data_IF_431000275454
#
_entry.id   IF_431000275454
#
_cell.length_a   1.000
_cell.length_b   1.000
_cell.length_c   1.000
_cell.angle_alpha   90.00
_cell.angle_beta   90.00
_cell.angle_gamma   90.00
#
_symmetry.space_group_name_H-M   'P 1'
#
loop_
_entity.id
_entity.type
_entity.pdbx_description
1 polymer ?
#
# COMPACT_ATOMS: atom_id res chain seq x y z
N UNK A 1 -61.37 -52.25 2.86
CA UNK A 1 -59.82 -52.13 2.79
C UNK A 1 -59.43 -50.98 1.78
N UNK A 2 -58.29 -50.07 1.92
CA UNK A 2 -57.63 -48.99 1.18
C UNK A 2 -58.11 -47.76 1.93
N UNK A 3 -56.82 -46.78 1.68
CA UNK A 3 -57.39 -45.53 1.98
C UNK A 3 -57.05 -44.84 3.39
N UNK A 4 -55.76 -45.40 4.14
CA UNK A 4 -55.47 -44.24 5.34
C UNK A 4 -53.94 -44.15 5.28
N UNK A 5 -53.68 -43.35 3.85
CA UNK A 5 -52.22 -43.66 3.64
C UNK A 5 -52.15 -41.50 2.72
N UNK A 6 -52.73 -40.85 3.01
CA UNK A 6 -52.76 -39.48 2.61
C UNK A 6 -52.44 -37.85 3.46
N UNK A 7 -52.68 -38.14 4.79
CA UNK A 7 -52.40 -36.98 5.64
C UNK A 7 -51.07 -36.98 6.21
N UNK A 8 -50.44 -37.64 5.73
CA UNK A 8 -48.57 -37.64 6.61
C UNK A 8 -47.56 -36.93 5.67
N UNK A 9 -47.84 -36.62 4.31
CA UNK A 9 -47.09 -35.90 3.86
C UNK A 9 -46.93 -34.61 3.74
N UNK A 10 -48.54 -33.98 3.99
CA UNK A 10 -48.39 -32.19 4.07
C UNK A 10 -47.31 -31.78 5.01
N UNK A 11 -47.35 -32.40 6.35
CA UNK A 11 -46.73 -32.19 6.99
C UNK A 11 -44.98 -31.94 7.42
N UNK A 12 -44.51 -32.85 6.85
CA UNK A 12 -43.27 -32.29 6.95
C UNK A 12 -42.85 -31.76 5.67
N UNK A 13 -44.00 -31.83 4.50
CA UNK A 13 -43.25 -30.52 3.81
C UNK A 13 -42.93 -29.05 4.15
N UNK A 14 -43.99 -28.69 5.10
CA UNK A 14 -44.18 -27.62 5.81
C UNK A 14 -43.04 -27.46 6.97
N UNK A 15 -42.55 -28.46 7.17
CA UNK A 15 -41.57 -28.42 8.21
C UNK A 15 -40.28 -27.82 7.61
N UNK A 16 -40.20 -28.77 6.65
CA UNK A 16 -38.74 -28.54 5.89
C UNK A 16 -38.95 -26.92 5.38
N UNK A 17 -40.12 -26.43 5.08
CA UNK A 17 -40.00 -25.14 4.46
C UNK A 17 -39.72 -24.12 5.28
N UNK A 18 -40.55 -24.11 6.64
CA UNK A 18 -40.06 -23.45 7.74
C UNK A 18 -38.78 -23.56 7.87
N UNK A 19 -37.79 -24.43 8.24
CA UNK A 19 -36.15 -24.46 8.56
C UNK A 19 -36.00 -23.60 7.55
N UNK A 20 -36.07 -23.76 6.86
CA UNK A 20 -35.29 -22.94 5.16
C UNK A 20 -35.66 -21.82 5.31
N UNK A 21 -36.57 -21.05 5.41
CA UNK A 21 -37.33 -19.59 5.83
C UNK A 21 -36.68 -19.05 7.39
N UNK A 22 -35.94 -20.45 8.40
CA UNK A 22 -35.00 -19.94 9.10
C UNK A 22 -33.78 -20.01 9.27
N UNK A 23 -33.23 -20.75 7.93
CA UNK A 23 -31.75 -20.40 7.80
C UNK A 23 -31.35 -18.78 7.18
N UNK A 24 -30.34 -18.59 8.54
CA UNK A 24 -29.52 -17.02 8.72
C UNK A 24 -29.02 -17.16 7.43
N UNK A 25 -29.32 -16.42 6.45
CA UNK A 25 -28.85 -16.05 5.43
C UNK A 25 -26.89 -15.80 5.49
N UNK A 26 -26.36 -16.88 4.96
CA UNK A 26 -25.25 -16.64 4.86
C UNK A 26 -24.76 -15.48 4.06
N UNK A 27 -24.75 -14.11 4.67
CA UNK A 27 -24.29 -13.60 4.02
C UNK A 27 -22.89 -13.63 3.69
N UNK A 28 -22.25 -13.60 2.64
CA UNK A 28 -21.30 -13.41 1.65
C UNK A 28 -20.52 -12.69 2.61
N UNK A 29 -19.61 -13.37 2.71
CA UNK A 29 -18.79 -12.26 3.96
C UNK A 29 -17.78 -11.33 2.61
N UNK A 30 -17.98 -10.23 2.72
CA UNK A 30 -17.07 -9.25 1.76
C UNK A 30 -16.00 -9.30 1.85
N UNK A 31 -15.33 -9.70 0.39
CA UNK A 31 -13.92 -10.04 0.27
C UNK A 31 -13.26 -9.12 0.83
N UNK A 32 -12.57 -9.31 2.27
CA UNK A 32 -11.80 -8.21 2.84
C UNK A 32 -11.14 -7.93 2.58
N UNK A 33 -10.04 -6.89 1.50
CA UNK A 33 -9.44 -6.98 0.68
C UNK A 33 -8.43 -6.61 1.30
N UNK A 34 -6.89 -7.21 0.08
CA UNK A 34 -5.52 -7.48 0.76
C UNK A 34 -4.82 -6.13 0.79
N UNK A 35 -3.66 -6.17 1.83
CA UNK A 35 -3.03 -4.77 1.24
C UNK A 35 -1.32 -4.91 0.34
N UNK A 36 -1.12 -4.51 -0.07
CA UNK A 36 0.59 -4.40 -0.74
C UNK A 36 0.80 -3.50 0.14
N UNK A 37 2.29 -3.89 0.23
CA UNK A 37 2.95 -3.10 1.15
C UNK A 37 3.94 -1.96 0.17
N UNK A 38 4.06 -0.78 -0.19
CA UNK A 38 4.51 0.10 -0.78
C UNK A 38 5.82 0.76 -0.34
N UNK A 39 5.92 0.61 0.90
CA UNK A 39 6.45 1.73 1.55
C UNK A 39 7.06 1.02 3.07
N UNK A 40 8.21 1.48 3.20
CA UNK A 40 8.44 0.46 5.16
C UNK A 40 10.07 1.66 4.95
N UNK A 41 10.13 1.73 6.27
CA UNK A 41 11.20 2.62 7.11
C UNK A 41 11.35 1.75 8.56
N UNK A 42 12.96 1.65 8.55
CA UNK A 42 12.89 0.67 10.05
C UNK A 42 14.53 1.52 9.97
N UNK A 43 13.92 2.45 11.73
CA UNK A 43 15.69 3.00 12.42
C UNK A 43 16.58 1.91 12.79
N UNK A 44 16.27 0.71 12.62
CA UNK A 44 17.63 -0.29 12.95
C UNK A 44 17.04 -1.48 12.01
N UNK A 45 18.89 -2.11 11.83
CA UNK A 45 18.73 -3.13 10.80
C UNK A 45 18.26 -4.31 11.16
N UNK A 46 17.59 -4.41 11.99
CA UNK A 46 16.86 -5.25 12.14
C UNK A 46 14.98 -5.37 11.70
N UNK A 47 14.65 -4.20 11.28
CA UNK A 47 13.36 -4.28 10.56
C UNK A 47 12.05 -5.06 11.38
N UNK A 48 11.52 -3.20 12.57
CA UNK A 48 10.72 -4.05 13.41
C UNK A 48 9.71 -4.33 12.88
N UNK A 49 9.19 -4.05 11.78
CA UNK A 49 8.23 -4.41 11.22
C UNK A 49 7.55 -5.75 10.71
N UNK A 50 6.70 -5.74 11.48
CA UNK A 50 6.48 -7.84 11.42
C UNK A 50 4.99 -8.05 11.08
N UNK A 51 4.74 -9.16 10.58
CA UNK A 51 3.32 -9.51 10.50
C UNK A 51 2.98 -10.95 11.04
N UNK A 52 1.88 -11.17 11.36
CA UNK A 52 1.69 -12.61 11.42
C UNK A 52 -0.02 -13.02 10.91
N UNK A 53 -0.43 -14.35 10.89
CA UNK A 53 -1.72 -14.72 10.72
C UNK A 53 -1.86 -15.62 11.29
N UNK A 54 -3.11 -15.22 12.31
CA UNK A 54 -3.76 -15.81 13.27
C UNK A 54 -2.49 -16.28 14.60
N UNK A 55 -2.62 -17.44 14.73
CA UNK A 55 -1.43 -17.95 15.72
C UNK A 55 -0.21 -18.13 15.34
N UNK A 56 0.26 -17.67 14.16
CA UNK A 56 1.77 -17.83 13.13
C UNK A 56 2.74 -16.96 14.14
N UNK A 57 4.14 -17.33 13.93
CA UNK A 57 5.35 -16.49 13.98
C UNK A 57 5.00 -15.58 13.74
N UNK A 58 5.79 -14.33 13.91
CA UNK A 58 5.65 -12.82 13.27
C UNK A 58 7.13 -13.20 12.21
N UNK A 59 6.60 -13.14 11.13
CA UNK A 59 7.45 -12.67 9.75
C UNK A 59 7.74 -11.36 9.48
N UNK A 60 9.01 -11.03 9.10
CA UNK A 60 9.34 -9.91 8.40
C UNK A 60 8.73 -9.06 7.59
N UNK A 61 8.32 -7.94 8.09
CA UNK A 61 7.21 -6.99 6.22
C UNK A 61 8.75 -7.00 5.51
N UNK A 62 8.00 -7.30 3.81
CA UNK A 62 9.25 -6.83 2.76
C UNK A 62 8.00 -5.90 2.01
N UNK A 63 8.98 -5.17 1.02
CA UNK A 63 7.85 -4.28 0.41
C UNK A 63 7.80 -5.08 -0.86
N UNK A 64 6.27 -4.75 -1.36
CA UNK A 64 5.69 -5.92 -2.36
C UNK A 64 4.71 -6.95 -1.84
N UNK A 65 5.11 -7.38 -0.06
CA UNK A 65 4.51 -8.11 0.40
C UNK A 65 2.44 -7.62 0.28
N UNK A 66 2.04 -8.75 -0.48
CA UNK A 66 0.50 -8.94 -0.70
C UNK A 66 0.04 -9.34 1.15
N UNK A 67 -0.43 -8.84 1.53
CA UNK A 67 -1.27 -9.14 3.14
C UNK A 67 -2.60 -9.24 2.76
N UNK A 68 -3.21 -10.14 3.53
CA UNK A 68 -4.58 -10.22 3.82
C UNK A 68 -5.49 -9.94 4.98
N UNK A 69 -6.16 -9.28 5.08
CA UNK A 69 -7.14 -8.46 5.76
C UNK A 69 -6.93 -8.95 7.31
N UNK A 70 -6.82 -10.28 7.65
CA UNK A 70 -6.76 -11.04 8.47
C UNK A 70 -4.92 -10.52 9.12
N UNK A 71 -4.87 -10.80 8.60
CA UNK A 71 -2.82 -10.14 9.49
C UNK A 71 -2.63 -8.98 10.38
N UNK A 72 -2.17 -9.26 11.35
CA UNK A 72 -1.85 -8.76 12.06
C UNK A 72 -0.05 -8.21 11.81
N UNK A 73 -0.02 -6.83 11.87
CA UNK A 73 1.07 -5.72 11.67
C UNK A 73 1.47 -5.57 13.32
N UNK A 74 2.74 -5.59 13.42
CA UNK A 74 3.90 -5.40 14.94
C UNK A 74 4.39 -4.22 14.41
N UNK A 75 4.67 -3.09 15.68
CA UNK A 75 5.67 -1.93 15.14
C UNK A 75 6.31 -1.68 16.75
N UNK A 76 7.63 -2.15 16.99
CA UNK A 76 8.11 -1.70 18.26
C UNK A 76 8.60 -0.64 18.80
N UNK A 77 9.51 -0.18 17.50
CA UNK A 77 10.09 1.40 17.46
C UNK A 77 9.32 2.24 16.71
N UNK A 78 9.77 3.23 17.76
CA UNK A 78 8.89 4.48 17.99
C UNK A 78 9.16 5.59 16.00
N UNK A 79 10.18 5.36 15.50
CA UNK A 79 10.75 5.56 14.57
C UNK A 79 10.35 4.77 12.85
N UNK A 80 9.75 3.57 13.35
CA UNK A 80 9.31 3.10 12.55
C UNK A 80 7.91 2.88 11.43
N UNK A 81 7.79 2.61 10.39
CA UNK A 81 6.88 2.74 9.75
C UNK A 81 6.38 1.69 8.57
N UNK A 82 5.16 1.29 8.08
CA UNK A 82 4.67 0.93 6.98
C UNK A 82 3.54 1.75 6.18
N UNK A 83 4.26 1.67 4.45
CA UNK A 83 2.62 2.24 3.91
C UNK A 83 2.26 0.96 3.38
N UNK A 84 0.72 0.96 3.01
CA UNK A 84 0.32 0.06 2.22
C UNK A 84 -0.64 0.78 1.17
N UNK A 85 -1.16 0.37 0.37
CA UNK A 85 -1.96 0.10 -1.04
C UNK A 85 -3.18 -1.09 -0.66
N UNK A 86 -4.48 -0.24 -1.04
CA UNK A 86 -5.56 -1.41 -1.49
C UNK A 86 -5.34 -2.02 -2.84
N UNK A 87 -5.43 -3.11 -2.58
CA UNK A 87 -5.06 -4.41 -3.86
C UNK A 87 -6.24 -4.14 -5.21
N UNK A 88 -7.64 -3.65 -4.73
CA UNK A 88 -8.33 -3.41 -5.19
C UNK A 88 -8.39 -1.88 -5.63
N UNK A 89 -8.20 -1.48 -4.80
CA UNK A 89 -7.77 0.63 -4.78
C UNK A 89 -6.43 1.11 -4.82
N UNK A 90 -5.65 0.94 -5.75
CA UNK A 90 -4.18 1.89 -5.58
C UNK A 90 -4.19 2.99 -4.86
N UNK A 91 -4.58 3.65 -5.42
CA UNK A 91 -5.04 5.45 -4.68
C UNK A 91 -5.22 4.85 -3.41
N UNK A 92 -6.01 4.04 -3.23
CA UNK A 92 -6.26 4.13 -1.44
C UNK A 92 -5.06 3.85 -0.42
N UNK A 93 -3.91 4.83 0.36
CA UNK A 93 -2.91 4.47 0.65
C UNK A 93 -2.88 4.91 2.17
N UNK A 94 -2.71 3.76 2.80
CA UNK A 94 -2.90 3.31 4.41
C UNK A 94 -1.25 3.13 4.93
N UNK A 95 -1.03 4.24 6.12
CA UNK A 95 0.09 3.89 6.78
C UNK A 95 -0.16 4.03 8.12
N UNK A 96 0.55 3.21 8.97
CA UNK A 96 1.13 3.34 10.37
C UNK A 96 2.48 2.96 10.92
N UNK A 97 2.61 4.13 11.98
CA UNK A 97 3.71 4.42 12.45
C UNK A 97 3.64 4.43 13.37
N UNK A 98 4.81 3.29 14.28
CA UNK A 98 5.34 3.31 15.76
C UNK A 98 5.32 4.43 16.79
N UNK A 99 5.03 4.18 17.55
CA UNK A 99 4.71 5.36 18.91
C UNK A 99 6.42 5.11 19.95
N UNK A 100 6.66 6.18 20.63
CA UNK A 100 7.72 5.71 21.68
C UNK A 100 7.33 5.71 22.86
N UNK A 101 6.47 5.21 23.04
CA UNK A 101 6.23 4.38 24.35
C UNK A 101 5.55 3.40 24.64
N UNK A 102 5.37 2.92 23.13
CA UNK A 102 4.15 2.06 22.66
C UNK A 102 4.13 0.73 21.63
N UNK A 103 4.19 -0.14 21.72
CA UNK A 103 4.10 -1.52 20.75
C UNK A 103 2.88 -1.07 20.13
N UNK A 104 2.93 -0.96 18.54
CA UNK A 104 2.02 -0.77 17.86
C UNK A 104 1.43 -2.26 17.19
N UNK A 105 0.57 -3.16 17.62
CA UNK A 105 -0.33 -4.44 16.85
C UNK A 105 -1.94 -3.93 16.88
N UNK A 106 -1.59 -4.24 15.40
CA UNK A 106 -3.10 -4.06 15.06
C UNK A 106 -3.15 -4.76 13.40
N UNK A 107 -4.68 -5.46 13.47
CA UNK A 107 -5.26 -6.27 12.04
C UNK A 107 -5.89 -5.15 10.79
N UNK A 108 -4.70 -5.67 9.70
CA UNK A 108 -4.85 -4.91 8.39
C UNK A 108 -6.61 -4.46 8.36
N UNK A 109 -7.74 -5.26 8.49
CA UNK A 109 -8.75 -5.03 8.87
C UNK A 109 -9.49 -4.01 9.55
N UNK A 110 -8.69 -3.86 10.76
CA UNK A 110 -9.01 -2.69 11.43
C UNK A 110 -8.16 -1.53 10.80
N UNK A 111 -7.31 -1.57 9.79
CA UNK A 111 -6.82 -0.24 9.15
C UNK A 111 -7.55 -0.26 8.03
N UNK A 112 -8.02 -1.13 7.26
CA UNK A 112 -8.97 -0.93 6.64
C UNK A 112 -10.16 -0.27 6.72
N UNK A 113 -10.64 -0.56 7.68
CA UNK A 113 -12.32 0.42 8.20
C UNK A 113 -12.30 1.60 9.04
N UNK A 114 -10.69 1.97 9.30
CA UNK A 114 -10.32 3.24 9.29
C UNK A 114 -10.52 4.22 8.24
N UNK A 115 -10.47 3.96 7.13
CA UNK A 115 -10.27 4.71 6.03
C UNK A 115 -8.52 5.03 5.62
N UNK A 116 -8.45 4.95 3.92
CA UNK A 116 -7.51 6.09 4.24
C UNK A 116 -6.66 7.13 4.36
N UNK A 117 -5.33 6.89 4.75
CA UNK A 117 -4.37 7.83 5.33
C UNK A 117 -4.63 9.17 4.31
N UNK A 118 -4.36 8.66 3.11
CA UNK A 118 -4.48 9.81 2.11
C UNK A 118 -5.22 8.60 0.47
N UNK A 119 -5.74 9.78 -0.55
CA UNK A 119 -5.82 9.13 -1.97
C UNK A 119 -5.18 9.89 -2.87
N UNK A 120 -4.39 9.35 -3.65
CA UNK A 120 -3.66 9.34 -4.59
C UNK A 120 -4.36 9.35 -6.11
N UNK A 121 -3.26 10.25 -7.17
CA UNK A 121 -3.84 9.95 -8.45
C UNK A 121 -2.70 9.58 -8.99
N UNK A 122 -2.78 9.09 -9.90
CA UNK A 122 -1.57 8.77 -10.82
C UNK A 122 -2.37 9.02 -12.48
N UNK A 123 -0.59 9.87 -12.90
CA UNK A 123 -1.05 10.08 -14.53
C UNK A 123 -1.85 8.88 -15.40
N UNK A 124 -2.69 8.78 -16.05
CA UNK A 124 -3.02 7.95 -17.00
C UNK A 124 -2.25 7.58 -18.23
N UNK A 125 -1.77 6.81 -18.62
CA UNK A 125 -0.97 6.88 -19.80
C UNK A 125 -1.79 6.52 -21.39
N UNK A 126 -1.85 8.02 -21.60
CA UNK A 126 -3.02 8.64 -22.55
C UNK A 126 -1.34 9.69 -23.25
N UNK A 127 -1.79 9.96 -24.88
CA UNK A 127 -1.22 10.35 -25.70
C UNK A 127 -1.25 12.10 -25.77
N UNK A 128 -2.38 12.22 -24.72
CA UNK A 128 -2.56 13.87 -24.41
C UNK A 128 -1.88 13.65 -22.89
N UNK A 129 -0.84 14.53 -22.18
CA UNK A 129 -0.70 14.53 -21.02
C UNK A 129 -1.67 15.20 -20.30
N UNK A 130 -1.77 15.01 -18.89
CA UNK A 130 -2.32 15.68 -17.89
C UNK A 130 -1.94 16.84 -17.41
N UNK A 131 -2.43 18.33 -17.83
CA UNK A 131 -1.48 19.51 -17.62
C UNK A 131 -1.08 19.94 -16.28
N UNK A 132 -2.26 18.89 -15.17
CA UNK A 132 -1.83 18.80 -13.82
C UNK A 132 -0.32 18.32 -13.23
N UNK A 133 0.09 17.30 -14.22
CA UNK A 133 1.50 16.59 -14.27
C UNK A 133 2.52 16.97 -14.96
N UNK A 134 2.19 17.90 -15.90
CA UNK A 134 2.89 18.00 -17.34
C UNK A 134 4.57 18.62 -16.79
N UNK A 135 4.68 18.83 -15.41
CA UNK A 135 5.83 18.57 -14.97
C UNK A 135 6.43 18.51 -14.04
N UNK A 136 5.78 17.35 -13.56
CA UNK A 136 6.01 16.60 -12.35
C UNK A 136 6.47 15.29 -12.43
N UNK A 137 7.07 14.40 -11.52
CA UNK A 137 6.92 12.96 -11.74
C UNK A 137 6.02 12.27 -10.00
N UNK A 138 5.72 11.67 -10.41
CA UNK A 138 4.71 10.55 -9.15
C UNK A 138 4.93 9.36 -8.98
N UNK A 139 5.26 9.77 -7.37
CA UNK A 139 6.01 8.95 -6.94
C UNK A 139 5.14 7.19 -6.70
N UNK A 140 5.76 6.25 -7.39
CA UNK A 140 4.97 4.75 -7.35
C UNK A 140 5.54 3.61 -6.56
N UNK A 141 6.90 3.57 -6.23
CA UNK A 141 7.42 3.02 -5.40
C UNK A 141 8.49 3.14 -4.36
N UNK A 142 9.06 3.60 -3.47
CA UNK A 142 9.49 3.87 -2.42
C UNK A 142 10.41 3.02 -1.43
N UNK A 143 11.48 3.05 -1.37
CA UNK A 143 12.77 1.68 -0.60
C UNK A 143 13.18 2.32 0.74
N UNK A 144 12.72 3.58 0.97
CA UNK A 144 13.26 3.59 2.55
C UNK A 144 13.74 5.15 2.28
N UNK A 145 14.13 5.94 3.42
CA UNK A 145 14.44 7.23 3.90
C UNK A 145 15.28 8.06 3.06
N UNK A 146 14.15 8.54 1.73
CA UNK A 146 14.44 9.36 0.91
C UNK A 146 14.10 10.81 1.17
N UNK A 147 14.45 12.13 0.59
CA UNK A 147 14.42 13.44 1.03
C UNK A 147 13.68 13.88 -0.31
N UNK A 148 13.16 14.43 -0.30
CA UNK A 148 12.56 15.62 -1.35
C UNK A 148 12.79 17.17 -0.62
N UNK A 149 14.01 18.19 -1.77
CA UNK A 149 14.03 19.59 -1.16
C UNK A 149 13.55 19.83 -2.30
N UNK A 150 12.43 20.93 -1.61
CA UNK A 150 11.53 22.09 -2.35
C UNK A 150 12.18 23.11 -3.16
N UNK A 151 11.63 23.49 -3.92
CA UNK A 151 12.36 24.63 -4.56
C UNK A 151 12.62 26.20 -3.31
N UNK A 152 11.68 25.97 -2.22
CA UNK A 152 11.99 27.00 -1.38
C UNK A 152 12.57 26.51 0.13
N UNK A 153 13.55 25.32 0.01
CA UNK A 153 14.26 24.99 0.65
C UNK A 153 14.05 24.27 1.73
N UNK A 154 12.63 23.90 1.78
CA UNK A 154 12.45 22.68 2.69
C UNK A 154 12.48 21.23 2.41
N UNK A 155 12.93 20.88 3.33
CA UNK A 155 13.23 19.19 2.73
C UNK A 155 11.90 18.28 3.44
N UNK A 156 10.88 17.54 2.90
CA UNK A 156 10.16 16.53 2.64
C UNK A 156 10.65 15.28 2.50
N UNK A 157 10.24 14.59 3.80
CA UNK A 157 10.32 12.91 3.14
C UNK A 157 9.17 12.26 1.82
N UNK A 158 9.81 12.09 0.94
CA UNK A 158 9.45 11.05 0.08
C UNK A 158 8.36 9.70 0.48
N UNK A 159 7.15 9.89 -0.30
CA UNK A 159 6.48 8.70 0.09
C UNK A 159 5.88 8.01 -0.98
N UNK A 160 4.82 7.17 -1.31
CA UNK A 160 4.08 6.74 -2.21
C UNK A 160 3.05 8.21 -2.65
N UNK A 161 3.54 7.83 -4.05
CA UNK A 161 2.16 9.42 -4.72
C UNK A 161 2.44 10.51 -4.07
N UNK A 162 3.82 10.68 -3.67
CA UNK A 162 4.45 12.29 -3.44
C UNK A 162 4.53 12.47 -5.04
N UNK A 163 4.41 14.12 -5.44
CA UNK A 163 4.06 15.11 -6.79
C UNK A 163 5.95 15.36 -6.35
N UNK A 164 6.66 15.19 -7.63
CA UNK A 164 7.97 16.25 -7.28
C UNK A 164 7.79 16.74 -8.70
N UNK A 165 8.05 17.83 -8.44
CA UNK A 165 8.32 19.13 -8.74
C UNK A 165 9.68 19.71 -9.61
N UNK A 166 9.24 19.93 -11.24
CA UNK A 166 10.42 21.23 -11.32
C UNK A 166 10.73 22.22 -10.60
N UNK A 167 12.21 21.81 -10.29
CA UNK A 167 13.27 23.27 -9.84
C UNK A 167 13.45 22.47 -8.17
N UNK A 168 12.86 21.59 -8.03
CA UNK A 168 13.44 20.32 -6.34
C UNK A 168 14.08 19.47 -6.92
N UNK A 169 14.88 19.12 -5.90
CA UNK A 169 15.90 18.43 -5.51
C UNK A 169 15.75 16.64 -4.95
N UNK A 170 16.02 15.83 -5.55
CA UNK A 170 15.77 14.91 -4.72
C UNK A 170 17.32 14.32 -4.07
N UNK A 171 17.26 13.54 -2.61
CA UNK A 171 18.16 13.63 -2.36
C UNK A 171 17.84 12.06 -1.40
N UNK A 172 18.66 10.88 -1.62
CA UNK A 172 18.69 9.41 -0.79
C UNK A 172 19.39 9.31 0.06
N UNK A 173 19.54 8.96 1.16
CA UNK A 173 19.92 9.10 2.48
C UNK A 173 19.94 7.70 2.95
N UNK A 174 19.38 7.18 2.52
CA UNK A 174 19.20 5.16 2.73
C UNK A 174 20.38 4.38 2.07
N UNK A 175 19.84 3.23 2.38
CA UNK A 175 20.67 2.01 1.76
C UNK A 175 19.84 1.66 0.61
N UNK A 176 18.78 1.73 0.69
CA UNK A 176 17.92 1.47 -0.46
C UNK A 176 17.77 2.86 -1.61
N UNK A 177 18.27 2.42 -2.45
CA UNK A 177 18.47 3.55 -3.39
C UNK A 177 17.58 3.60 -4.81
N UNK A 178 16.39 3.16 -4.60
CA UNK A 178 15.21 2.76 -5.71
C UNK A 178 14.08 3.37 -5.19
N UNK A 179 13.69 4.08 -6.93
CA UNK A 179 12.06 5.39 -6.32
C UNK A 179 11.67 4.38 -8.31
N UNK A 180 10.56 4.30 -7.72
CA UNK A 180 9.43 3.85 -9.19
C UNK A 180 9.29 5.32 -9.37
N UNK A 181 9.13 6.13 -10.79
CA UNK A 181 8.37 7.51 -10.86
C UNK A 181 7.60 6.90 -11.61
N UNK A 182 6.67 8.13 -12.25
CA UNK A 182 5.58 7.40 -13.40
C UNK A 182 6.06 9.17 -14.12
N UNK A 183 5.91 9.12 -15.03
CA UNK A 183 6.70 10.26 -16.27
C UNK A 183 5.32 10.97 -16.53
N UNK A 184 5.07 11.98 -16.76
CA UNK A 184 3.77 12.94 -17.32
C UNK A 184 3.25 12.22 -18.35
N UNK A 185 3.71 11.39 -19.09
CA UNK A 185 3.33 10.62 -20.10
C UNK A 185 2.48 8.82 -19.66
N UNK A 186 2.52 9.40 -18.36
CA UNK A 186 2.36 7.86 -17.87
C UNK A 186 3.00 6.34 -18.21
N UNK A 187 4.09 6.90 -18.76
CA UNK A 187 5.29 5.78 -18.73
C UNK A 187 5.82 6.00 -16.69
N UNK A 188 6.70 4.91 -16.96
CA UNK A 188 7.00 4.23 -15.77
C UNK A 188 8.85 4.65 -15.63
N UNK A 189 9.40 5.26 -14.96
CA UNK A 189 11.19 5.13 -14.67
C UNK A 189 11.53 4.34 -12.95
N UNK A 190 12.38 3.84 -13.67
CA UNK A 190 13.08 3.45 -12.35
C UNK A 190 14.18 3.92 -12.00
N UNK A 191 14.93 4.76 -10.72
CA UNK A 191 15.63 5.12 -10.68
C UNK A 191 16.46 4.65 -9.44
N UNK A 192 17.82 3.86 -9.57
CA UNK A 192 18.59 3.28 -9.13
C UNK A 192 19.74 3.88 -8.58
N UNK A 193 20.09 4.93 -7.28
CA UNK A 193 20.46 6.32 -7.18
C UNK A 193 20.46 7.22 -7.81
N UNK A 194 21.27 8.33 -7.81
CA UNK A 194 21.98 9.07 -7.16
C UNK A 194 21.74 9.37 -5.97
N UNK A 195 22.66 10.19 -4.87
CA UNK A 195 22.65 10.59 -3.72
C UNK A 195 22.22 11.98 -3.55
N UNK A 196 22.29 12.76 -4.89
CA UNK A 196 21.11 13.97 -5.18
C UNK A 196 20.93 13.94 -6.57
N UNK A 197 19.96 14.41 -7.11
CA UNK A 197 19.83 14.10 -8.28
C UNK A 197 18.63 15.30 -8.37
N UNK A 198 18.29 16.36 -9.59
CA UNK A 198 17.02 17.12 -9.68
C UNK A 198 16.08 16.77 -10.56
N UNK A 199 14.56 17.12 -10.38
CA UNK A 199 13.45 16.47 -11.20
C UNK A 199 13.24 16.73 -13.15
N UNK A 200 13.91 17.64 -13.07
CA UNK A 200 14.54 18.57 -14.30
C UNK A 200 15.27 17.48 -15.21
N UNK A 201 15.76 16.83 -14.71
CA UNK A 201 16.95 15.81 -15.29
C UNK A 201 16.02 15.10 -15.64
N UNK A 202 15.51 14.01 -14.93
CA UNK A 202 14.81 12.80 -15.30
C UNK A 202 13.61 13.13 -16.20
N UNK A 203 13.44 14.38 -15.90
CA UNK A 203 11.79 14.74 -17.43
C UNK A 203 12.85 14.92 -18.60
N UNK A 204 14.16 15.33 -18.65
CA UNK A 204 14.93 15.68 -19.78
C UNK A 204 15.42 13.86 -20.49
N UNK A 205 14.99 12.64 -19.76
CA UNK A 205 15.66 11.60 -20.40
C UNK A 205 16.71 11.49 -19.92
N UNK A 206 17.54 12.15 -19.04
CA UNK A 206 18.86 12.12 -18.73
C UNK A 206 19.08 10.70 -18.05
N UNK A 207 20.42 9.83 -18.02
CA UNK A 207 20.85 8.36 -17.68
C UNK A 207 21.74 9.02 -16.78
N UNK A 208 20.63 8.77 -15.15
CA UNK A 208 21.29 9.05 -14.10
C UNK A 208 22.21 7.87 -13.84
N UNK A 209 22.88 6.78 -14.26
CA UNK A 209 23.54 5.76 -13.98
C UNK A 209 24.96 5.88 -13.86
N UNK A 210 25.27 7.63 -14.56
CA UNK A 210 26.66 7.93 -14.84
C UNK A 210 27.18 8.16 -13.85
N UNK A 211 26.18 9.08 -12.98
CA UNK A 211 26.26 9.50 -11.46
C UNK A 211 27.00 8.29 -10.58
N UNK A 212 27.02 7.58 -10.56
CA UNK A 212 27.79 6.15 -9.76
C UNK A 212 29.48 6.57 -9.99
N UNK A 213 29.92 7.41 -9.03
CA UNK A 213 30.81 7.76 -9.40
C UNK A 213 31.96 6.60 -9.01
N UNK A 214 32.26 5.61 -9.81
CA UNK A 214 33.40 4.80 -9.19
C UNK A 214 34.93 5.73 -9.53
N UNK A 215 34.87 6.51 -8.25
CA UNK A 215 36.67 7.29 -8.23
C UNK A 215 36.85 6.79 -6.59
#
# INVERSE_FOLDING_TARGET
MENRLFLVRPFFLVLVLVVLLFMPSMTQAESVDNLRVVGLYSETAAGSVSYRLGDDNWKKVNLADELPAEAEILIDVARDWVEFISVTNPNAVYEVRGEKDRVIQVTLATILAGGPTREVTFPEASADIDPAFANTLVVKEYLGRQHYIREDGRRVEIKYGDILEVGGDVNIIGINNTLLLALPNGEDTIIIGPIRFTVETILKGENLYKYLNVH
#
